data_IF_545014527030
#
_entry.id   IF_545014527030
#
_cell.length_a   1.000
_cell.length_b   1.000
_cell.length_c   1.000
_cell.angle_alpha   90.00
_cell.angle_beta   90.00
_cell.angle_gamma   90.00
#
_symmetry.space_group_name_H-M   'P 1'
#
loop_
_entity.id
_entity.type
_entity.pdbx_description
1 polymer ?
#
# COMPACT_ATOMS: atom_id res chain seq x y z
N UNK A 1 37.68 25.49 -36.47
CA UNK A 1 37.73 25.60 -35.46
C UNK A 1 36.70 25.53 -34.28
N UNK A 2 36.63 24.02 -33.91
CA UNK A 2 35.40 23.77 -33.00
C UNK A 2 35.90 24.32 -31.75
N UNK A 3 35.64 25.54 -31.32
CA UNK A 3 34.88 25.95 -30.34
C UNK A 3 34.78 24.74 -29.26
N UNK A 4 35.33 24.21 -28.32
CA UNK A 4 35.29 23.26 -27.17
C UNK A 4 34.34 24.31 -26.43
N UNK A 5 33.05 23.83 -26.15
CA UNK A 5 32.11 24.23 -25.09
C UNK A 5 32.37 23.47 -23.96
N UNK A 6 32.72 24.89 -23.10
CA UNK A 6 33.42 24.01 -21.64
C UNK A 6 32.37 23.90 -20.88
N UNK A 7 31.76 23.10 -20.34
CA UNK A 7 30.77 22.61 -19.98
C UNK A 7 30.99 22.51 -18.32
N UNK A 8 30.42 23.37 -17.76
CA UNK A 8 30.49 23.98 -16.15
C UNK A 8 29.81 22.78 -15.50
N UNK A 9 30.75 22.46 -14.45
CA UNK A 9 30.11 21.09 -13.69
C UNK A 9 29.07 21.26 -12.41
N UNK A 10 28.27 20.73 -12.52
CA UNK A 10 26.84 21.13 -11.72
C UNK A 10 26.88 22.09 -10.53
N UNK A 11 28.07 21.69 -9.68
CA UNK A 11 28.71 22.15 -8.65
C UNK A 11 28.89 23.56 -8.78
N UNK A 12 29.52 24.24 -10.19
CA UNK A 12 30.19 25.50 -10.42
C UNK A 12 28.69 26.71 -10.84
N UNK A 13 27.67 25.74 -11.47
CA UNK A 13 26.39 26.12 -11.45
C UNK A 13 25.40 26.56 -10.07
N UNK A 14 25.55 25.26 -9.34
CA UNK A 14 24.62 25.41 -7.51
C UNK A 14 25.89 26.66 -7.00
N UNK A 15 26.98 26.89 -7.38
CA UNK A 15 27.67 27.69 -6.32
C UNK A 15 27.75 29.26 -6.72
N UNK A 16 27.33 29.21 -8.20
CA UNK A 16 26.89 30.64 -8.45
C UNK A 16 25.48 31.12 -8.27
N UNK A 17 24.83 30.04 -8.54
CA UNK A 17 23.11 30.07 -7.88
C UNK A 17 22.94 30.76 -6.49
N UNK A 18 24.26 30.10 -5.54
CA UNK A 18 24.12 30.23 -4.13
C UNK A 18 24.36 31.72 -3.82
N UNK A 19 25.17 32.39 -4.65
CA UNK A 19 26.02 33.64 -4.49
C UNK A 19 25.31 34.57 -4.64
N UNK A 20 24.05 34.68 -6.06
CA UNK A 20 23.39 35.37 -6.47
C UNK A 20 22.05 35.00 -5.75
N UNK A 21 21.77 34.39 -4.70
CA UNK A 21 20.99 34.22 -4.00
C UNK A 21 20.77 34.86 -2.78
N UNK A 22 22.50 35.00 -2.55
CA UNK A 22 23.01 35.76 -1.16
C UNK A 22 23.13 34.39 0.31
N UNK A 23 23.18 33.02 -0.51
CA UNK A 23 23.34 32.38 0.95
C UNK A 23 24.83 31.92 0.48
N UNK A 24 25.36 32.94 1.47
CA UNK A 24 27.00 32.46 1.22
C UNK A 24 27.55 31.40 1.91
N UNK A 25 26.36 30.69 2.87
CA UNK A 25 27.20 29.74 3.58
C UNK A 25 26.48 28.07 3.61
N UNK A 26 25.81 27.91 2.53
CA UNK A 26 25.04 26.72 1.62
C UNK A 26 25.89 25.97 1.17
N UNK A 27 26.40 25.08 1.26
CA UNK A 27 27.75 23.86 1.26
C UNK A 27 27.31 23.12 -0.01
N UNK A 28 27.99 23.48 -1.25
CA UNK A 28 27.66 22.68 -2.57
C UNK A 28 28.00 21.19 -2.49
N UNK A 29 28.42 20.90 -1.69
CA UNK A 29 29.54 19.43 -1.63
C UNK A 29 29.07 19.02 -0.55
N UNK A 30 28.64 17.31 -0.69
CA UNK A 30 28.49 16.48 0.52
C UNK A 30 29.88 16.38 0.85
N UNK A 31 30.02 16.53 2.10
CA UNK A 31 31.56 16.90 2.54
C UNK A 31 31.49 15.26 3.51
N UNK A 32 32.29 14.39 3.34
CA UNK A 32 32.09 12.77 3.96
C UNK A 32 33.17 13.59 5.59
N UNK A 33 32.53 13.14 6.45
CA UNK A 33 32.73 13.50 7.90
C UNK A 33 32.32 14.81 8.74
N UNK A 34 31.24 15.54 7.77
CA UNK A 34 30.32 16.71 8.52
C UNK A 34 29.08 15.87 9.15
N UNK A 35 29.20 16.18 10.51
CA UNK A 35 28.35 15.81 11.20
C UNK A 35 27.86 17.24 11.84
N UNK A 36 25.99 16.67 11.35
CA UNK A 36 25.27 18.20 11.64
C UNK A 36 25.29 17.99 13.35
N UNK A 37 24.90 19.43 13.68
CA UNK A 37 24.38 19.48 15.41
C UNK A 37 23.27 18.30 15.94
N UNK A 38 23.46 17.70 17.16
CA UNK A 38 22.95 17.19 17.13
C UNK A 38 21.18 17.85 17.92
N UNK A 39 20.00 17.29 17.02
CA UNK A 39 18.96 18.06 17.11
C UNK A 39 18.01 17.02 18.36
N UNK A 40 17.93 17.96 19.21
CA UNK A 40 17.22 17.16 19.95
C UNK A 40 15.80 17.13 20.25
N UNK A 41 14.97 16.01 19.42
CA UNK A 41 13.61 15.63 19.33
C UNK A 41 13.18 15.09 20.62
N UNK A 42 11.73 15.30 20.95
CA UNK A 42 11.12 14.90 21.51
C UNK A 42 10.33 13.40 21.68
N UNK A 43 9.77 12.98 22.60
CA UNK A 43 8.59 12.33 22.72
C UNK A 43 7.54 12.78 21.08
N UNK A 44 7.48 11.66 20.64
CA UNK A 44 6.19 11.73 19.20
C UNK A 44 6.91 13.01 18.03
N UNK A 45 7.91 13.64 18.19
CA UNK A 45 8.62 14.11 17.37
C UNK A 45 8.82 13.22 16.08
N UNK A 46 8.17 13.61 14.67
CA UNK A 46 8.74 12.76 13.16
C UNK A 46 9.58 13.99 12.63
N UNK A 47 10.47 13.50 12.38
CA UNK A 47 11.78 14.06 11.25
C UNK A 47 12.23 13.31 10.78
N UNK A 48 12.59 13.85 8.96
CA UNK A 48 13.77 12.92 8.52
C UNK A 48 15.08 13.24 8.41
N UNK A 49 15.79 11.98 8.74
CA UNK A 49 17.35 11.80 8.69
C UNK A 49 17.69 12.65 7.20
N UNK A 50 19.08 12.88 7.21
CA UNK A 50 19.66 12.98 6.07
C UNK A 50 19.80 11.67 5.06
N UNK A 51 19.27 10.67 6.07
CA UNK A 51 19.40 9.29 5.09
C UNK A 51 18.32 9.11 4.35
N UNK A 52 17.38 10.08 4.15
CA UNK A 52 16.22 10.07 3.91
C UNK A 52 14.47 9.09 4.56
N UNK A 53 15.12 8.89 5.92
CA UNK A 53 14.48 7.75 6.71
C UNK A 53 13.69 8.78 7.87
N UNK A 54 12.32 8.64 7.93
CA UNK A 54 11.81 9.16 8.64
C UNK A 54 11.78 8.40 10.01
N UNK A 55 12.03 9.44 11.32
CA UNK A 55 12.30 8.55 12.69
C UNK A 55 11.25 8.73 13.47
N UNK A 56 10.86 8.66 14.51
CA UNK A 56 9.90 8.83 15.67
C UNK A 56 10.40 8.17 16.43
N UNK A 57 10.32 8.81 18.06
CA UNK A 57 10.80 8.70 19.55
C UNK A 57 9.66 7.98 19.82
N UNK A 58 9.65 7.11 20.43
CA UNK A 58 8.64 6.19 20.93
C UNK A 58 8.67 5.30 21.77
N UNK A 59 8.64 5.44 23.76
CA UNK A 59 8.61 4.96 24.84
C UNK A 59 10.12 5.10 25.16
N UNK A 60 10.79 6.50 24.78
CA UNK A 60 12.35 6.95 24.56
C UNK A 60 13.13 5.95 23.82
N UNK A 61 12.62 5.07 22.73
CA UNK A 61 13.41 4.59 21.92
C UNK A 61 13.66 4.68 20.31
N UNK A 62 14.33 5.56 19.99
CA UNK A 62 14.79 5.87 17.96
C UNK A 62 13.45 5.26 16.94
N UNK A 63 12.42 4.52 16.60
CA UNK A 63 11.83 4.00 15.88
C UNK A 63 11.82 4.61 14.08
N UNK A 64 12.20 3.79 12.79
CA UNK A 64 11.81 3.97 11.84
C UNK A 64 10.33 3.96 11.57
N UNK A 65 9.84 4.59 10.92
CA UNK A 65 8.66 4.70 10.34
C UNK A 65 8.66 4.45 8.80
N UNK A 66 8.26 3.21 8.31
CA UNK A 66 8.01 2.82 7.46
C UNK A 66 7.00 3.12 6.46
N UNK A 67 6.87 3.33 5.21
CA UNK A 67 5.20 3.31 4.54
C UNK A 67 4.24 2.18 4.72
N UNK A 68 5.13 0.70 5.20
CA UNK A 68 4.15 -0.32 5.40
C UNK A 68 3.96 -0.38 7.09
N UNK A 69 4.43 0.79 7.93
CA UNK A 69 3.89 0.36 9.25
C UNK A 69 2.88 0.29 9.48
N UNK A 70 1.84 1.15 9.13
CA UNK A 70 0.65 0.78 9.68
C UNK A 70 0.15 -0.82 8.92
N UNK A 71 0.54 -1.22 8.00
CA UNK A 71 0.14 -2.09 7.64
C UNK A 71 0.67 -3.34 8.44
N UNK A 72 2.33 -3.29 8.92
CA UNK A 72 2.27 -4.48 10.13
C UNK A 72 1.83 -4.40 11.25
N UNK A 73 1.67 -3.09 12.08
CA UNK A 73 0.85 -2.77 13.49
C UNK A 73 -0.75 -3.74 12.86
N UNK A 74 -1.37 -3.55 11.65
CA UNK A 74 -2.19 -3.93 11.18
C UNK A 74 -2.97 -5.59 11.55
N UNK A 75 -1.81 -6.27 11.39
CA UNK A 75 -1.29 -7.69 11.35
C UNK A 75 -0.30 -8.56 12.30
N UNK A 76 0.11 -7.52 12.82
CA UNK A 76 0.73 -8.09 14.42
C UNK A 76 -0.41 -8.49 15.33
N UNK A 77 -0.53 -9.38 15.29
CA UNK A 77 -1.42 -10.17 16.81
C UNK A 77 -0.46 -9.77 18.24
N UNK A 78 -1.19 -9.25 18.91
CA UNK A 78 -0.86 -9.22 20.20
C UNK A 78 -0.98 -10.66 21.36
N UNK A 79 -0.05 -10.72 21.67
CA UNK A 79 -0.22 -11.76 23.07
C UNK A 79 -1.37 -11.62 23.40
N UNK A 80 -2.09 -10.50 24.22
CA UNK A 80 -3.51 -10.76 24.75
C UNK A 80 -4.80 -10.53 23.36
N UNK A 81 -5.35 -10.85 24.13
CA UNK A 81 -6.58 -10.44 23.31
C UNK A 81 -7.24 -9.08 24.06
N UNK A 82 -7.90 -8.33 22.52
CA UNK A 82 -7.88 -7.07 23.39
C UNK A 82 -9.66 -6.78 24.28
N UNK A 83 -10.68 -8.05 23.62
CA UNK A 83 -11.59 -8.39 24.26
C UNK A 83 -11.60 -8.83 25.72
N UNK A 84 -10.51 -10.01 25.92
CA UNK A 84 -11.08 -11.08 26.65
C UNK A 84 -9.73 -10.93 27.96
N UNK A 85 -8.74 -10.13 27.19
CA UNK A 85 -7.42 -10.02 28.41
C UNK A 85 -6.62 -11.44 28.18
N UNK A 86 -7.18 -12.48 27.04
CA UNK A 86 -6.60 -14.03 28.17
C UNK A 86 -5.47 -14.08 26.82
N UNK A 87 -4.15 -14.94 27.11
CA UNK A 87 -3.48 -15.21 25.90
C UNK A 87 -4.10 -15.33 24.76
N UNK A 88 -3.56 -15.51 23.51
CA UNK A 88 -3.77 -16.06 22.36
C UNK A 88 -3.14 -17.00 21.34
N UNK A 89 -2.84 -18.33 22.38
CA UNK A 89 -1.97 -19.13 22.18
C UNK A 89 -2.69 -20.21 21.22
N UNK A 90 -3.96 -20.14 20.71
CA UNK A 90 -4.23 -20.95 19.78
C UNK A 90 -3.60 -21.18 18.41
N UNK A 91 -3.31 -21.88 17.99
CA UNK A 91 -2.87 -22.14 16.51
C UNK A 91 -3.97 -21.62 15.72
N UNK A 92 -4.82 -21.22 15.65
CA UNK A 92 -6.44 -20.47 15.02
C UNK A 92 -6.54 -18.57 15.32
N UNK A 93 -5.75 -18.52 16.60
CA UNK A 93 -6.28 -17.25 16.94
C UNK A 93 -5.56 -15.95 15.79
N UNK A 94 -4.65 -16.56 14.88
CA UNK A 94 -3.70 -16.03 14.14
C UNK A 94 -4.64 -15.04 13.03
N UNK A 95 -5.50 -16.04 12.55
CA UNK A 95 -6.22 -15.67 11.05
C UNK A 95 -7.54 -15.25 11.96
N UNK A 96 -7.99 -15.65 13.29
CA UNK A 96 -8.96 -14.61 13.29
C UNK A 96 -8.79 -13.36 13.91
N UNK A 97 -7.48 -13.26 14.94
CA UNK A 97 -7.24 -11.82 14.86
C UNK A 97 -7.05 -11.03 13.93
N UNK A 98 -6.69 -11.54 12.74
CA UNK A 98 -6.54 -10.85 11.08
C UNK A 98 -8.22 -10.38 10.58
N UNK A 99 -8.68 -10.70 10.62
CA UNK A 99 -10.17 -10.62 10.22
C UNK A 99 -10.79 -9.81 11.38
N UNK A 100 -11.11 -10.51 12.16
CA UNK A 100 -11.81 -9.96 13.42
C UNK A 100 -11.64 -8.97 14.51
N UNK A 101 -9.85 -9.23 14.62
CA UNK A 101 -9.60 -8.35 15.47
C UNK A 101 -9.44 -8.78 17.25
N UNK A 102 -9.77 -10.23 17.28
CA UNK A 102 -10.47 -10.74 18.31
C UNK A 102 -10.23 -12.41 18.15
N UNK A 103 -9.66 -12.98 19.50
CA UNK A 103 -9.75 -14.73 19.26
C UNK A 103 -10.95 -15.67 19.21
N UNK A 104 -10.58 -16.98 18.86
CA UNK A 104 -11.75 -17.77 18.74
C UNK A 104 -12.53 -17.41 19.84
N UNK A 105 -12.20 -18.35 21.25
CA UNK A 105 -13.25 -18.05 22.11
C UNK A 105 -14.17 -16.97 22.44
N UNK A 106 -13.77 -15.73 21.45
CA UNK A 106 -14.39 -14.42 21.38
C UNK A 106 -15.10 -14.63 20.39
N UNK A 107 -14.70 -15.01 19.63
CA UNK A 107 -15.41 -15.00 18.18
C UNK A 107 -16.72 -15.96 18.34
N UNK A 108 -16.43 -17.12 19.04
CA UNK A 108 -18.08 -18.48 19.35
C UNK A 108 -19.00 -17.69 20.21
N UNK A 109 -18.66 -16.87 21.33
CA UNK A 109 -19.14 -16.17 22.17
C UNK A 109 -20.14 -15.09 21.56
N UNK A 110 -19.69 -14.54 20.06
CA UNK A 110 -20.20 -13.69 19.39
C UNK A 110 -21.15 -14.65 18.32
N UNK A 111 -20.95 -15.54 17.60
CA UNK A 111 -21.69 -16.12 17.09
C UNK A 111 -22.73 -17.07 17.43
N UNK A 112 -22.44 -16.96 18.89
CA UNK A 112 -23.85 -17.95 19.84
C UNK A 112 -24.60 -17.04 20.38
N UNK A 113 -24.46 -15.57 20.42
CA UNK A 113 -25.62 -14.12 20.53
C UNK A 113 -26.50 -14.17 19.34
N UNK A 114 -25.86 -13.97 17.93
CA UNK A 114 -26.11 -13.76 17.01
C UNK A 114 -26.92 -15.27 16.60
N UNK A 115 -26.99 -16.35 16.89
CA UNK A 115 -27.66 -17.81 17.06
C UNK A 115 -28.95 -17.07 17.46
N UNK A 116 -28.81 -16.94 19.04
CA UNK A 116 -29.78 -16.53 20.18
C UNK A 116 -31.14 -15.28 19.62
N UNK A 117 -30.15 -14.36 19.19
CA UNK A 117 -30.64 -13.11 18.24
C UNK A 117 -31.59 -13.78 17.08
N UNK A 118 -31.19 -14.77 16.55
CA UNK A 118 -32.09 -15.22 15.29
C UNK A 118 -31.37 -14.33 13.65
N UNK A 119 -30.44 -13.86 14.07
CA UNK A 119 -29.63 -13.14 13.32
C UNK A 119 -28.58 -13.07 12.18
N UNK A 120 -28.16 -14.97 12.93
CA UNK A 120 -26.99 -15.60 12.12
C UNK A 120 -27.15 -15.09 10.40
N UNK A 121 -28.24 -15.81 9.66
CA UNK A 121 -28.50 -15.88 8.62
C UNK A 121 -28.63 -14.31 7.90
N UNK A 122 -28.99 -13.73 8.34
CA UNK A 122 -28.76 -11.91 8.21
C UNK A 122 -27.13 -11.33 8.16
N UNK A 123 -26.41 -11.52 9.37
CA UNK A 123 -25.14 -11.47 9.36
C UNK A 123 -24.29 -12.04 8.11
N UNK A 124 -24.82 -13.20 7.75
CA UNK A 124 -23.70 -13.80 6.85
C UNK A 124 -24.38 -13.70 5.61
N UNK A 125 -25.23 -13.90 5.64
CA UNK A 125 -25.97 -12.74 3.76
C UNK A 125 -25.52 -11.60 3.50
N UNK A 126 -25.46 -10.61 4.98
CA UNK A 126 -24.88 -9.35 4.38
C UNK A 126 -23.64 -9.43 4.21
N UNK A 127 -22.19 -9.95 4.41
CA UNK A 127 -20.91 -10.05 4.24
C UNK A 127 -21.33 -11.04 2.86
N UNK A 128 -21.51 -11.98 2.69
CA UNK A 128 -21.52 -12.71 1.11
C UNK A 128 -22.30 -11.57 0.06
N UNK A 129 -22.91 -10.49 0.22
CA UNK A 129 -23.98 -9.83 -0.82
C UNK A 129 -22.46 -8.34 -0.71
N UNK A 130 -21.81 -8.38 0.34
CA UNK A 130 -20.39 -7.30 -0.02
C UNK A 130 -19.33 -7.82 -0.57
N UNK A 131 -19.08 -9.30 -0.20
CA UNK A 131 -17.87 -9.87 -1.63
C UNK A 131 -18.44 -10.10 -2.49
N UNK A 132 -19.60 -10.20 -2.87
CA UNK A 132 -20.17 -10.20 -4.49
C UNK A 132 -20.11 -8.67 -4.51
N UNK A 133 -20.56 -7.46 -4.34
CA UNK A 133 -20.36 -6.12 -4.42
C UNK A 133 -18.96 -6.11 -4.95
N UNK A 134 -18.02 -6.44 -3.99
CA UNK A 134 -16.83 -6.21 -4.49
C UNK A 134 -16.23 -6.63 -5.63
N UNK A 135 -16.65 -7.89 -5.74
CA UNK A 135 -15.97 -8.97 -7.25
C UNK A 135 -16.60 -8.53 -8.18
N UNK A 136 -17.92 -7.45 -8.27
CA UNK A 136 -18.32 -6.96 -9.35
C UNK A 136 -17.51 -5.68 -9.68
N UNK A 137 -16.83 -4.79 -8.65
CA UNK A 137 -16.01 -3.63 -8.76
C UNK A 137 -14.80 -4.65 -9.38
N UNK A 138 -13.98 -5.67 -8.72
CA UNK A 138 -12.85 -5.68 -9.01
C UNK A 138 -13.00 -6.30 -10.69
N UNK A 139 -13.89 -6.82 -11.37
CA UNK A 139 -14.15 -7.31 -12.54
C UNK A 139 -14.15 -6.39 -13.52
N UNK A 140 -15.12 -5.60 -12.75
CA UNK A 140 -15.30 -4.22 -13.99
C UNK A 140 -13.67 -3.55 -14.03
N UNK A 141 -12.59 -3.37 -13.05
CA UNK A 141 -11.30 -2.72 -13.10
C UNK A 141 -10.87 -3.74 -13.85
N UNK A 142 -10.87 -4.95 -13.40
CA UNK A 142 -9.93 -5.71 -14.75
C UNK A 142 -10.36 -5.83 -16.34
N UNK A 143 -11.44 -5.50 -16.13
CA UNK A 143 -12.05 -5.11 -17.55
C UNK A 143 -11.47 -4.55 -18.34
N UNK A 144 -12.18 -3.37 -17.54
CA UNK A 144 -10.95 -1.50 -17.94
C UNK A 144 -9.51 -1.78 -18.10
N UNK A 145 -8.86 -2.41 -17.28
CA UNK A 145 -7.00 -2.39 -17.28
C UNK A 145 -7.00 -3.09 -18.44
N UNK A 146 -8.04 -4.02 -19.07
CA UNK A 146 -7.51 -4.80 -20.06
C UNK A 146 -7.84 -4.18 -21.53
N UNK A 147 -8.91 -3.67 -21.41
CA UNK A 147 -9.45 -2.70 -22.75
C UNK A 147 -8.27 -1.34 -22.90
N UNK A 148 -8.13 -1.20 -22.00
CA UNK A 148 -6.91 0.02 -22.15
C UNK A 148 -5.36 -0.02 -21.80
N UNK A 149 -5.10 -1.59 -21.91
CA UNK A 149 -3.55 -2.09 -21.94
C UNK A 149 -3.20 -2.38 -23.05
N UNK A 150 -2.35 -0.92 -23.80
CA UNK A 150 -1.83 -0.99 -25.28
C UNK A 150 -0.82 -2.17 -25.40
N UNK A 151 -0.90 -2.21 -26.25
CA UNK A 151 0.25 -4.02 -27.22
C UNK A 151 1.53 -3.14 -27.49
N UNK A 152 2.28 -2.42 -26.59
CA UNK A 152 3.60 -2.49 -26.82
C UNK A 152 5.03 -3.47 -26.54
N UNK A 153 4.81 -4.04 -28.43
CA UNK A 153 5.58 -5.02 -28.41
C UNK A 153 6.02 -5.73 -27.74
N UNK A 154 5.59 -7.18 -27.42
CA UNK A 154 6.44 -8.33 -26.40
C UNK A 154 7.94 -8.46 -26.96
N UNK A 155 9.17 -8.46 -26.88
CA UNK A 155 10.36 -8.96 -26.88
C UNK A 155 10.38 -9.97 -26.68
N UNK A 156 10.84 -11.14 -28.05
CA UNK A 156 10.79 -12.68 -27.64
C UNK A 156 12.97 -12.53 -26.73
N UNK A 157 13.12 -13.44 -26.53
CA UNK A 157 14.25 -14.35 -26.44
C UNK A 157 15.34 -14.13 -27.18
N UNK A 158 15.04 -14.08 -28.47
CA UNK A 158 16.36 -13.44 -29.98
C UNK A 158 15.90 -12.19 -29.87
N UNK A 159 15.13 -11.74 -29.59
CA UNK A 159 15.41 -9.95 -29.28
C UNK A 159 14.46 -9.24 -30.72
N UNK A 160 13.75 -9.84 -31.12
CA UNK A 160 12.61 -9.80 -31.95
C UNK A 160 10.93 -9.27 -31.46
N UNK A 161 10.77 -8.06 -31.85
CA UNK A 161 9.88 -7.67 -31.13
C UNK A 161 8.19 -7.99 -31.62
N UNK A 162 7.28 -8.41 -31.41
CA UNK A 162 6.11 -9.14 -31.56
C UNK A 162 5.42 -7.83 -31.03
N UNK A 163 4.37 -7.23 -32.40
CA UNK A 163 3.42 -6.76 -31.98
C UNK A 163 2.02 -7.67 -32.24
N UNK A 164 1.16 -7.84 -31.32
CA UNK A 164 -0.45 -8.61 -31.57
C UNK A 164 -1.19 -7.65 -32.40
N UNK A 165 -1.24 -7.80 -33.33
CA UNK A 165 -2.50 -6.16 -33.71
C UNK A 165 -4.18 -7.63 -33.72
N UNK A 166 -4.80 -7.53 -32.48
CA UNK A 166 -5.44 -7.36 -32.02
C UNK A 166 -6.29 -6.55 -31.54
N UNK A 167 -8.01 -5.86 -31.52
CA UNK A 167 -8.23 -5.37 -30.82
C UNK A 167 -9.27 -5.90 -30.62
N UNK A 168 -9.89 -5.93 -29.24
CA UNK A 168 -10.88 -6.38 -28.31
C UNK A 168 -12.14 -5.67 -29.11
N UNK A 169 -13.17 -6.55 -29.28
CA UNK A 169 -14.37 -6.16 -29.94
C UNK A 169 -15.09 -5.22 -28.33
N UNK A 170 -15.16 -4.20 -28.34
CA UNK A 170 -15.80 -3.37 -27.04
C UNK A 170 -17.25 -3.64 -27.07
N UNK A 171 -18.09 -3.93 -28.12
CA UNK A 171 -19.36 -4.13 -28.32
C UNK A 171 -19.24 -5.44 -27.19
N UNK A 172 -18.92 -6.57 -27.76
CA UNK A 172 -18.97 -8.22 -27.24
C UNK A 172 -18.44 -7.86 -25.98
N UNK A 173 -17.28 -7.41 -25.13
CA UNK A 173 -16.76 -7.59 -24.25
C UNK A 173 -17.94 -6.76 -23.42
N UNK A 174 -18.40 -5.23 -23.87
CA UNK A 174 -20.03 -4.70 -22.63
C UNK A 174 -20.50 -5.66 -22.47
N UNK A 175 -21.36 -6.59 -23.40
CA UNK A 175 -22.29 -7.40 -23.37
C UNK A 175 -21.96 -8.78 -22.60
N UNK A 176 -20.76 -9.17 -22.24
CA UNK A 176 -20.13 -10.34 -21.82
C UNK A 176 -20.44 -10.01 -19.96
N UNK A 177 -19.98 -9.02 -19.72
CA UNK A 177 -19.45 -7.51 -18.75
C UNK A 177 -21.28 -7.35 -18.19
N UNK A 178 -22.07 -7.37 -19.03
CA UNK A 178 -23.44 -7.38 -17.94
C UNK A 178 -23.90 -8.34 -18.02
N UNK A 179 -24.07 -9.73 -18.81
CA UNK A 179 -24.42 -10.52 -18.29
C UNK A 179 -23.90 -11.76 -17.05
N UNK A 180 -22.32 -11.00 -16.46
CA UNK A 180 -21.65 -11.88 -15.41
C UNK A 180 -22.13 -10.83 -14.68
N UNK A 181 -22.21 -9.19 -14.61
CA UNK A 181 -22.59 -8.89 -13.54
C UNK A 181 -24.13 -9.06 -13.40
N UNK A 182 -24.99 -9.54 -14.02
CA UNK A 182 -26.22 -9.83 -13.49
C UNK A 182 -26.52 -11.30 -13.19
N UNK A 183 -25.36 -12.07 -13.48
CA UNK A 183 -25.23 -13.57 -12.87
C UNK A 183 -24.97 -13.41 -11.21
N UNK A 184 -23.92 -12.59 -11.37
CA UNK A 184 -23.35 -12.06 -9.76
C UNK A 184 -24.36 -11.36 -9.03
N UNK A 185 -24.84 -10.59 -9.64
CA UNK A 185 -26.36 -10.23 -9.02
C UNK A 185 -27.25 -10.74 -8.61
N UNK A 186 -27.62 -12.15 -9.29
CA UNK A 186 -28.90 -12.82 -9.08
C UNK A 186 -28.50 -13.92 -7.81
N UNK A 187 -27.06 -14.04 -7.14
CA UNK A 187 -26.51 -15.09 -6.53
C UNK A 187 -26.86 -14.25 -5.24
N UNK A 188 -26.77 -12.72 -4.81
CA UNK A 188 -27.11 -11.96 -4.00
C UNK A 188 -28.52 -12.69 -3.30
N UNK A 189 -28.59 -12.53 -1.76
CA UNK A 189 -29.57 -12.62 -1.01
C UNK A 189 -29.82 -12.24 0.25
#
# INVERSE_FOLDING_TARGET
MTQLKKEFQKKDVERIRNLVQGKYGEKTRESVGYTPPDEQYKEGDIWESRDGRTWTIRDGIKQNITKLDKAKKAHVMPLFCPKCKKIMDQRVDKPYYNTYKFCLNCYAKFEDKLKAEGKYEEYFNNINNKVIDNRIQDFKDFVESKLNESNNGHVTEQGDVETWHGKLNVERVDEYVKETVEYLESLKK
#
